data_IF_807676192146
#
_entry.id   IF_807676192146
#
_cell.length_a   1.000
_cell.length_b   1.000
_cell.length_c   1.000
_cell.angle_alpha   90.00
_cell.angle_beta   90.00
_cell.angle_gamma   90.00
#
_symmetry.space_group_name_H-M   'P 1'
#
loop_
_entity.id
_entity.type
_entity.pdbx_description
1 polymer ?
#
# COMPACT_ATOMS: atom_id res chain seq x y z
N UNK A 1 -46.08 20.96 -15.95
CA UNK A 1 -45.54 20.03 -15.66
C UNK A 1 -44.71 19.24 -16.16
N UNK A 2 -43.47 19.59 -16.03
CA UNK A 2 -42.64 19.84 -15.01
C UNK A 2 -42.29 19.34 -13.93
N UNK A 3 -40.66 18.79 -13.77
CA UNK A 3 -39.98 18.52 -12.91
C UNK A 3 -40.11 17.38 -11.81
N UNK A 4 -40.03 16.46 -11.82
CA UNK A 4 -40.23 15.38 -10.98
C UNK A 4 -38.84 13.90 -11.31
N UNK A 5 -38.62 14.36 -12.13
CA UNK A 5 -37.80 13.14 -12.22
C UNK A 5 -35.96 13.34 -12.67
N UNK A 6 -35.94 14.67 -12.47
CA UNK A 6 -34.35 14.83 -12.51
C UNK A 6 -33.72 15.03 -10.90
N UNK A 7 -34.51 15.28 -10.20
CA UNK A 7 -33.98 15.22 -8.84
C UNK A 7 -34.06 13.76 -7.80
N UNK A 8 -34.11 12.55 -8.24
CA UNK A 8 -34.12 11.52 -7.97
C UNK A 8 -33.13 10.43 -8.16
N UNK A 9 -32.18 11.29 -9.65
CA UNK A 9 -30.85 10.75 -10.22
C UNK A 9 -29.88 11.30 -8.90
N UNK A 10 -30.08 12.73 -8.79
CA UNK A 10 -29.01 13.09 -8.01
C UNK A 10 -28.53 12.65 -6.94
N UNK A 11 -29.61 12.27 -5.97
CA UNK A 11 -29.46 11.63 -4.94
C UNK A 11 -28.38 10.19 -4.95
N UNK A 12 -28.59 9.74 -6.16
CA UNK A 12 -27.49 8.36 -6.01
C UNK A 12 -26.17 8.79 -6.31
N UNK A 13 -25.96 9.97 -6.81
CA UNK A 13 -24.43 9.98 -6.85
C UNK A 13 -24.06 11.27 -6.59
N UNK A 14 -24.82 11.27 -5.48
CA UNK A 14 -24.13 12.45 -4.14
C UNK A 14 -23.69 12.14 -3.29
N UNK A 15 -23.15 10.42 -2.40
CA UNK A 15 -22.13 9.90 -1.89
C UNK A 15 -20.87 10.51 -1.96
N UNK A 16 -20.11 11.14 -0.84
CA UNK A 16 -18.74 11.25 -0.84
C UNK A 16 -17.99 9.50 -0.87
N UNK A 17 -18.28 8.39 -0.74
CA UNK A 17 -17.86 7.19 -0.58
C UNK A 17 -18.41 6.30 -1.95
N UNK A 18 -17.69 5.99 -3.05
CA UNK A 18 -17.69 5.09 -4.05
C UNK A 18 -18.09 3.78 -3.21
N UNK A 19 -18.80 3.00 -3.80
CA UNK A 19 -19.43 1.78 -2.99
C UNK A 19 -17.93 0.72 -3.83
N UNK A 20 -18.18 -0.18 -3.02
CA UNK A 20 -17.37 -1.32 -3.24
C UNK A 20 -17.58 -2.07 -4.94
N UNK A 21 -16.71 -2.53 -5.75
CA UNK A 21 -17.40 -3.05 -6.79
C UNK A 21 -16.04 -3.61 -7.37
N UNK A 22 -16.32 -5.04 -7.60
CA UNK A 22 -15.48 -6.07 -8.10
C UNK A 22 -14.79 -6.78 -9.34
N UNK A 23 -14.63 -5.18 -10.00
CA UNK A 23 -13.99 -5.47 -11.22
C UNK A 23 -12.54 -4.45 -10.97
N UNK A 24 -12.24 -3.60 -10.01
CA UNK A 24 -11.68 -2.74 -9.62
C UNK A 24 -10.00 -3.75 -9.69
N UNK A 25 -9.65 -3.94 -10.83
CA UNK A 25 -8.24 -4.64 -10.09
C UNK A 25 -6.85 -4.06 -10.79
N UNK A 26 -7.45 -2.35 -10.54
CA UNK A 26 -6.23 -1.26 -11.15
C UNK A 26 -5.63 0.05 -9.98
N UNK A 27 -5.89 -1.45 -8.40
CA UNK A 27 -5.42 -0.58 -7.41
C UNK A 27 -3.80 -0.64 -7.18
N UNK A 28 -3.42 -1.13 -8.12
CA UNK A 28 -1.83 -0.96 -8.29
C UNK A 28 -1.04 0.34 -9.05
N UNK A 29 -1.91 0.67 -9.29
CA UNK A 29 -1.80 2.02 -9.90
C UNK A 29 -1.61 3.02 -9.08
N UNK A 30 -2.68 3.31 -8.16
CA UNK A 30 -2.85 4.23 -6.96
C UNK A 30 -1.75 4.43 -5.60
N UNK A 31 -1.45 3.55 -5.55
CA UNK A 31 -0.12 3.11 -4.23
C UNK A 31 0.94 3.88 -5.22
N UNK A 32 1.27 3.66 -6.46
CA UNK A 32 2.44 4.20 -7.61
C UNK A 32 1.79 5.97 -7.66
N UNK A 33 0.95 6.46 -7.30
CA UNK A 33 0.86 7.51 -7.16
C UNK A 33 1.04 8.51 -5.78
N UNK A 34 0.44 7.75 -4.78
CA UNK A 34 0.85 8.95 -3.68
C UNK A 34 2.14 8.24 -3.81
N UNK A 35 3.36 7.25 -4.10
CA UNK A 35 4.72 7.13 -4.17
C UNK A 35 5.34 7.94 -4.62
N UNK A 36 4.44 8.41 -6.23
CA UNK A 36 4.94 9.25 -6.70
C UNK A 36 4.46 11.02 -6.75
N UNK A 37 3.48 11.28 -5.75
CA UNK A 37 3.52 12.63 -4.86
C UNK A 37 4.45 12.64 -3.65
N UNK A 38 4.83 11.95 -2.44
CA UNK A 38 5.77 11.81 -2.04
C UNK A 38 7.32 11.91 -2.54
N UNK A 39 7.33 11.50 -3.69
CA UNK A 39 8.49 11.95 -4.51
C UNK A 39 8.47 13.08 -5.30
N UNK A 40 7.51 13.57 -5.51
CA UNK A 40 7.17 15.22 -6.08
C UNK A 40 7.53 16.18 -5.05
N UNK A 41 6.43 15.90 -4.09
CA UNK A 41 6.44 16.47 -2.43
C UNK A 41 8.44 16.88 -2.64
N UNK A 42 9.15 16.60 -2.95
CA UNK A 42 10.70 16.39 -2.33
C UNK A 42 11.38 17.50 -3.90
N UNK A 43 10.32 17.86 -4.53
CA UNK A 43 11.22 19.09 -6.26
C UNK A 43 10.67 19.99 -5.74
N UNK A 44 10.07 20.69 -5.16
CA UNK A 44 9.33 21.79 -4.71
C UNK A 44 9.78 22.38 -3.27
N UNK A 45 11.45 21.97 -3.30
CA UNK A 45 12.87 22.37 -2.34
C UNK A 45 13.64 23.75 -3.26
N UNK A 46 13.48 24.11 -4.45
CA UNK A 46 14.14 24.70 -5.76
C UNK A 46 13.56 25.14 -6.69
N UNK A 47 12.75 26.13 -6.08
CA UNK A 47 12.23 27.65 -6.35
C UNK A 47 11.66 28.46 -5.30
N UNK A 48 12.13 29.91 -5.86
CA UNK A 48 11.78 31.00 -4.06
C UNK A 48 10.82 31.86 -4.26
N UNK A 49 10.85 32.47 -2.86
CA UNK A 49 10.47 33.73 -2.91
C UNK A 49 8.96 34.07 -2.22
N UNK A 50 9.00 34.57 -1.14
CA UNK A 50 8.03 35.24 -0.40
C UNK A 50 6.65 35.08 0.38
N UNK A 51 6.88 35.79 1.69
CA UNK A 51 5.78 36.32 2.47
C UNK A 51 4.35 35.70 2.19
N UNK A 52 3.99 34.79 3.21
CA UNK A 52 3.18 35.12 4.34
C UNK A 52 3.20 34.02 5.71
N UNK A 53 4.18 34.54 6.85
CA UNK A 53 4.08 33.93 8.95
C UNK A 53 2.69 34.20 8.97
N UNK A 54 1.26 33.21 8.60
CA UNK A 54 0.03 33.21 9.72
C UNK A 54 0.35 32.22 10.67
N UNK A 55 0.43 32.90 12.00
CA UNK A 55 0.97 32.60 13.06
C UNK A 55 -0.48 31.87 14.15
N UNK A 56 -0.90 30.84 13.84
CA UNK A 56 -1.92 30.12 14.46
C UNK A 56 -1.33 29.35 15.11
N UNK A 57 -1.55 29.49 16.97
CA UNK A 57 -1.76 28.63 17.98
C UNK A 57 -3.06 28.54 18.35
N UNK A 58 -3.21 27.14 18.90
CA UNK A 58 -4.67 26.46 19.95
C UNK A 58 -3.85 25.70 20.61
N UNK A 59 -4.05 26.51 21.82
CA UNK A 59 -4.33 25.27 23.01
C UNK A 59 -6.18 25.30 23.27
N UNK A 60 -6.60 24.03 23.44
CA UNK A 60 -7.65 24.25 23.61
C UNK A 60 -8.49 22.78 23.97
N UNK A 61 -9.14 22.41 25.02
CA UNK A 61 -9.53 21.26 25.28
C UNK A 61 -10.80 20.86 24.73
N UNK A 62 -11.04 19.50 24.71
CA UNK A 62 -12.42 18.98 23.93
C UNK A 62 -13.38 19.05 24.22
N UNK A 63 -14.37 19.68 23.34
CA UNK A 63 -15.72 19.74 23.50
C UNK A 63 -16.40 18.71 23.62
N UNK A 64 -16.78 18.14 24.72
CA UNK A 64 -18.02 16.91 24.44
C UNK A 64 -19.24 17.27 24.51
N UNK A 65 -19.83 16.63 23.51
CA UNK A 65 -21.61 16.65 23.74
C UNK A 65 -22.02 15.17 23.66
N UNK A 66 -22.90 14.47 24.62
CA UNK A 66 -23.66 14.17 25.21
C UNK A 66 -24.46 12.69 24.41
N UNK A 67 -24.19 11.44 24.16
CA UNK A 67 -25.54 10.84 24.21
C UNK A 67 -25.98 10.16 25.04
N UNK A 68 -27.03 9.98 25.89
CA UNK A 68 -27.41 9.31 27.23
C UNK A 68 -26.91 8.03 27.31
N UNK A 69 -26.47 7.30 28.51
CA UNK A 69 -26.34 6.25 29.22
C UNK A 69 -28.09 5.88 29.83
N UNK A 70 -28.21 5.04 29.13
CA UNK A 70 -29.55 4.49 30.17
C UNK A 70 -29.31 2.92 30.20
N UNK A 71 -29.20 2.89 31.64
CA UNK A 71 -28.55 1.10 32.43
C UNK A 71 -29.13 1.43 33.92
N UNK A 72 -29.51 0.28 34.21
CA UNK A 72 -30.37 0.24 35.10
C UNK A 72 -32.09 0.25 35.44
N UNK A 73 -32.67 -0.26 35.13
CA UNK A 73 -32.97 -1.34 36.71
C UNK A 73 -34.45 -2.82 35.94
N UNK A 74 -33.67 -3.86 36.72
CA UNK A 74 -34.27 -5.30 36.77
C UNK A 74 -35.21 -4.51 38.40
N UNK A 75 -35.89 -4.86 38.87
CA UNK A 75 -36.71 -5.21 39.59
C UNK A 75 -37.83 -5.36 40.16
N UNK A 76 -38.64 -6.19 40.72
CA UNK A 76 -39.85 -6.30 40.91
C UNK A 76 -40.56 -5.55 41.50
N UNK A 77 -42.36 -6.00 41.47
CA UNK A 77 -43.14 -6.16 42.66
C UNK A 77 -44.54 -5.21 41.56
N UNK A 78 -45.95 -6.06 41.66
CA UNK A 78 -47.00 -5.14 42.37
C UNK A 78 -48.15 -4.53 41.49
N UNK A 79 -49.19 -5.28 41.00
CA UNK A 79 -50.69 -5.29 40.53
C UNK A 79 -50.69 -4.21 41.00
N UNK A 80 -51.50 -3.52 39.24
CA UNK A 80 -52.97 -3.40 39.16
C UNK A 80 -53.58 -2.95 37.80
N UNK A 81 -54.94 -3.78 37.63
CA UNK A 81 -55.82 -3.48 36.08
C UNK A 81 -55.82 -1.79 36.39
N UNK A 82 -55.81 -1.68 34.59
CA UNK A 82 -57.13 -0.66 34.74
C UNK A 82 -57.17 -0.97 33.12
N UNK A 83 -58.56 -0.91 32.74
CA UNK A 83 -58.80 -1.36 31.45
C UNK A 83 -58.63 -0.28 30.20
N UNK A 84 -59.08 -0.31 28.98
CA UNK A 84 -60.41 -1.21 28.49
C UNK A 84 -59.73 -1.81 27.11
N UNK A 85 -61.15 -2.63 26.58
CA UNK A 85 -60.86 -3.37 25.47
C UNK A 85 -60.26 -2.58 24.00
N UNK A 86 -59.58 -2.41 23.63
CA UNK A 86 -59.42 -2.72 21.96
C UNK A 86 -59.42 -3.45 21.27
N UNK A 87 -60.30 -3.78 20.90
CA UNK A 87 -60.84 -4.83 19.82
C UNK A 87 -59.67 -4.72 18.42
N UNK A 88 -58.90 -5.26 18.80
CA UNK A 88 -57.82 -5.62 17.60
C UNK A 88 -58.43 -6.46 16.34
N UNK A 89 -58.50 -5.98 15.25
CA UNK A 89 -58.72 -6.93 13.76
C UNK A 89 -58.34 -8.87 14.23
N UNK A 90 -59.40 -9.09 14.41
CA UNK A 90 -59.22 -10.65 14.43
C UNK A 90 -58.08 -12.10 13.23
N UNK A 91 -57.76 -11.42 12.66
CA UNK A 91 -56.69 -11.40 11.94
C UNK A 91 -55.47 -11.55 12.41
N UNK A 92 -55.11 -10.75 13.77
CA UNK A 92 -53.39 -10.98 14.36
C UNK A 92 -53.38 -11.99 15.18
N UNK A 93 -54.26 -12.81 15.56
CA UNK A 93 -54.34 -13.87 16.27
C UNK A 93 -54.08 -15.26 15.74
N UNK A 94 -53.53 -15.28 14.27
CA UNK A 94 -53.12 -16.76 14.05
C UNK A 94 -51.64 -16.99 13.92
N UNK A 95 -50.83 -15.29 14.23
CA UNK A 95 -49.33 -15.29 14.90
C UNK A 95 -48.77 -15.87 15.92
N UNK A 96 -49.85 -16.26 16.65
CA UNK A 96 -49.44 -17.63 17.92
C UNK A 96 -49.54 -19.17 17.61
N UNK A 97 -49.77 -19.14 16.31
CA UNK A 97 -49.41 -20.41 15.96
C UNK A 97 -47.58 -21.08 16.13
N UNK A 98 -47.51 -21.48 17.18
CA UNK A 98 -45.85 -22.10 17.56
C UNK A 98 -45.51 -22.66 16.82
N UNK A 99 -45.56 -23.42 16.18
CA UNK A 99 -45.48 -24.58 14.74
C UNK A 99 -44.58 -23.70 13.52
N UNK A 100 -43.60 -22.77 13.64
CA UNK A 100 -43.04 -22.43 12.51
C UNK A 100 -42.01 -22.75 12.07
N UNK A 101 -42.19 -23.38 10.85
CA UNK A 101 -41.27 -24.16 10.29
C UNK A 101 -39.83 -23.56 10.11
N UNK A 102 -38.62 -23.99 10.37
CA UNK A 102 -37.06 -23.24 10.26
C UNK A 102 -37.30 -21.98 8.99
N UNK A 103 -37.55 -22.54 7.44
CA UNK A 103 -38.12 -21.84 6.66
C UNK A 103 -39.21 -20.47 6.69
N UNK A 104 -40.07 -21.02 7.69
CA UNK A 104 -40.94 -20.06 7.65
C UNK A 104 -40.57 -18.63 9.29
N UNK A 105 -39.46 -18.99 9.94
CA UNK A 105 -38.92 -18.55 10.87
C UNK A 105 -37.88 -17.67 9.97
N UNK A 106 -37.17 -17.71 8.63
CA UNK A 106 -36.00 -17.55 8.10
C UNK A 106 -37.17 -16.26 7.65
N UNK A 107 -38.15 -16.72 6.70
CA UNK A 107 -38.76 -15.99 6.09
C UNK A 107 -39.28 -14.32 6.48
N UNK A 108 -39.86 -14.92 8.21
CA UNK A 108 -39.99 -13.79 9.27
C UNK A 108 -39.03 -12.89 9.50
N UNK A 109 -37.73 -13.61 9.43
CA UNK A 109 -36.77 -12.71 9.96
C UNK A 109 -35.51 -11.44 9.32
N UNK A 110 -36.35 -12.18 7.97
CA UNK A 110 -35.74 -11.55 6.50
C UNK A 110 -37.00 -10.10 6.63
N UNK A 111 -38.26 -10.36 6.98
CA UNK A 111 -38.88 -9.28 6.90
C UNK A 111 -38.89 -8.30 8.23
N UNK A 112 -37.89 -8.17 8.73
CA UNK A 112 -37.58 -7.90 10.39
C UNK A 112 -38.28 -7.97 11.12
N UNK A 113 -39.04 -8.87 11.01
CA UNK A 113 -40.14 -9.69 12.30
C UNK A 113 -39.58 -10.15 13.39
N UNK A 114 -39.73 -10.37 14.96
CA UNK A 114 -38.92 -10.90 15.98
C UNK A 114 -39.24 -12.40 15.82
N UNK A 115 -38.52 -12.91 16.18
CA UNK A 115 -38.28 -15.00 16.30
C UNK A 115 -37.80 -15.19 17.02
N UNK A 116 -38.24 -16.30 17.93
CA UNK A 116 -37.47 -16.80 19.13
C UNK A 116 -36.98 -18.00 18.51
N UNK A 117 -35.74 -18.32 18.73
CA UNK A 117 -34.73 -19.18 18.25
C UNK A 117 -34.29 -20.27 19.18
N UNK A 118 -34.99 -20.29 20.34
CA UNK A 118 -34.81 -21.12 21.60
C UNK A 118 -35.62 -22.47 21.75
N UNK A 119 -36.66 -22.08 20.12
CA UNK A 119 -37.28 -23.20 20.25
C UNK A 119 -36.71 -24.49 19.34
N UNK A 120 -35.46 -24.31 18.89
CA UNK A 120 -34.51 -24.63 17.89
C UNK A 120 -33.78 -25.54 19.20
N UNK A 121 -34.04 -26.54 19.52
CA UNK A 121 -33.52 -27.16 20.87
C UNK A 121 -32.11 -28.34 20.27
N UNK A 122 -32.89 -29.13 19.81
CA UNK A 122 -31.83 -30.07 19.16
C UNK A 122 -30.88 -29.74 18.10
N UNK A 123 -29.69 -30.09 18.00
CA UNK A 123 -28.49 -30.13 17.07
C UNK A 123 -28.91 -30.33 15.39
N UNK A 124 -30.13 -30.94 15.47
CA UNK A 124 -30.39 -30.84 14.21
C UNK A 124 -31.28 -29.86 13.11
N UNK A 125 -32.25 -29.07 14.79
CA UNK A 125 -33.25 -28.49 14.34
C UNK A 125 -32.59 -26.83 14.03
N UNK A 126 -31.40 -27.02 15.26
CA UNK A 126 -30.16 -25.61 14.78
C UNK A 126 -29.78 -25.61 13.59
N UNK A 127 -29.30 -26.99 12.99
CA UNK A 127 -28.42 -27.00 12.12
C UNK A 127 -29.68 -26.65 10.23
N UNK A 128 -31.05 -27.55 10.64
CA UNK A 128 -31.69 -26.88 9.35
C UNK A 128 -31.92 -25.68 9.61
N UNK A 129 -32.21 -25.15 10.46
CA UNK A 129 -32.38 -23.42 10.73
C UNK A 129 -31.08 -22.84 9.91
N UNK A 130 -30.03 -23.01 9.99
CA UNK A 130 -29.17 -22.36 9.29
C UNK A 130 -29.14 -22.91 8.06
N UNK A 131 -29.34 -23.88 7.44
CA UNK A 131 -29.32 -24.39 6.53
C UNK A 131 -30.42 -23.96 5.37
N UNK A 132 -31.77 -23.63 6.11
CA UNK A 132 -32.68 -22.35 5.37
C UNK A 132 -32.35 -21.18 5.73
N UNK A 133 -31.50 -20.38 6.43
CA UNK A 133 -30.75 -19.29 6.61
C UNK A 133 -30.15 -19.05 5.58
N UNK A 134 -28.65 -19.55 5.02
CA UNK A 134 -28.04 -19.64 4.19
C UNK A 134 -29.03 -19.79 2.88
N UNK A 135 -29.82 -20.47 2.71
CA UNK A 135 -30.69 -21.03 1.14
C UNK A 135 -31.45 -19.25 1.39
N UNK A 136 -31.49 -18.90 1.97
CA UNK A 136 -32.28 -17.62 2.01
C UNK A 136 -31.63 -16.28 1.37
N UNK A 137 -30.04 -16.30 1.74
CA UNK A 137 -29.05 -15.25 0.92
C UNK A 137 -29.26 -13.87 1.78
N UNK A 138 -30.00 -14.24 2.92
CA UNK A 138 -29.49 -12.89 3.59
C UNK A 138 -28.63 -12.95 4.98
N UNK A 139 -27.77 -12.35 4.48
CA UNK A 139 -26.45 -12.27 5.26
C UNK A 139 -26.68 -11.90 6.84
N UNK A 140 -28.01 -10.63 6.55
CA UNK A 140 -28.23 -10.41 8.17
C UNK A 140 -28.81 -11.58 9.43
N UNK A 141 -29.47 -12.34 8.44
CA UNK A 141 -30.20 -13.49 8.88
C UNK A 141 -29.50 -14.66 9.73
N UNK A 142 -28.18 -14.82 8.21
CA UNK A 142 -27.17 -15.73 8.82
C UNK A 142 -26.45 -15.24 9.67
N UNK A 143 -26.06 -14.83 10.08
CA UNK A 143 -25.03 -13.72 11.16
C UNK A 143 -26.13 -13.81 12.28
N UNK A 144 -27.74 -13.51 12.48
CA UNK A 144 -28.15 -13.77 13.55
C UNK A 144 -28.72 -15.07 13.92
N UNK A 145 -28.75 -15.69 13.27
CA UNK A 145 -28.69 -18.00 13.47
C UNK A 145 -27.56 -17.94 14.15
N UNK A 146 -26.11 -17.71 13.15
CA UNK A 146 -24.78 -17.60 13.71
C UNK A 146 -24.49 -17.68 14.92
N UNK A 147 -25.07 -15.76 15.67
CA UNK A 147 -24.96 -15.49 16.91
C UNK A 147 -25.73 -16.33 17.95
N UNK A 148 -26.96 -16.90 17.86
CA UNK A 148 -27.56 -17.96 18.53
C UNK A 148 -27.13 -19.20 18.47
N UNK A 149 -26.89 -20.10 17.82
CA UNK A 149 -25.34 -21.39 17.59
C UNK A 149 -24.46 -21.04 18.25
N UNK A 150 -23.93 -19.95 18.19
CA UNK A 150 -22.57 -19.71 19.17
C UNK A 150 -22.92 -18.97 20.69
N UNK A 151 -23.85 -18.95 20.83
CA UNK A 151 -24.49 -19.03 22.42
C UNK A 151 -24.87 -19.99 22.89
N UNK A 152 -25.44 -20.96 22.53
CA UNK A 152 -26.16 -22.62 22.48
C UNK A 152 -25.44 -23.56 21.95
N UNK A 153 -24.27 -23.42 21.39
CA UNK A 153 -23.53 -24.81 20.93
C UNK A 153 -22.37 -24.61 21.81
N UNK A 154 -21.55 -25.98 22.18
CA UNK A 154 -20.32 -25.93 22.33
C UNK A 154 -19.24 -25.63 21.11
N UNK A 155 -17.84 -24.92 21.09
CA UNK A 155 -17.23 -24.41 20.33
C UNK A 155 -16.55 -25.74 19.45
N UNK A 156 -16.54 -26.49 19.92
CA UNK A 156 -15.89 -28.07 19.05
C UNK A 156 -17.20 -28.64 17.58
N UNK A 157 -18.82 -28.15 18.79
CA UNK A 157 -19.15 -28.93 17.64
C UNK A 157 -19.85 -27.67 16.96
N UNK A 158 -19.94 -26.36 17.46
CA UNK A 158 -19.96 -25.08 16.12
C UNK A 158 -19.02 -25.55 15.15
N UNK A 159 -17.76 -25.53 15.48
CA UNK A 159 -16.74 -25.40 14.40
C UNK A 159 -16.92 -26.67 13.62
N UNK A 160 -17.08 -27.89 13.95
CA UNK A 160 -17.16 -29.00 13.18
C UNK A 160 -18.55 -28.78 11.92
N UNK A 161 -19.51 -28.78 12.85
CA UNK A 161 -20.58 -28.47 11.48
C UNK A 161 -20.92 -27.03 10.93
N UNK A 162 -19.75 -26.10 10.98
CA UNK A 162 -19.65 -24.95 9.98
C UNK A 162 -18.16 -25.00 9.03
N UNK A 163 -17.21 -26.07 9.26
CA UNK A 163 -16.07 -26.35 8.48
C UNK A 163 -16.89 -27.24 7.03
N UNK A 164 -18.30 -27.71 7.22
CA UNK A 164 -18.83 -28.54 5.81
C UNK A 164 -19.82 -27.28 5.58
N UNK A 165 -20.12 -25.91 6.00
CA UNK A 165 -20.88 -25.06 5.72
C UNK A 165 -20.23 -23.83 5.37
N UNK A 166 -19.54 -23.92 4.44
CA UNK A 166 -18.28 -22.77 4.39
C UNK A 166 -19.37 -21.35 3.79
N UNK A 167 -20.48 -21.19 3.29
CA UNK A 167 -21.18 -19.96 3.72
C UNK A 167 -21.67 -19.52 4.89
N UNK A 168 -22.01 -20.18 5.17
CA UNK A 168 -21.78 -19.66 6.88
C UNK A 168 -20.92 -19.51 7.94
N UNK A 169 -19.56 -20.33 7.70
CA UNK A 169 -18.20 -20.19 8.42
C UNK A 169 -17.95 -19.02 7.86
N UNK A 170 -18.08 -18.03 6.28
CA UNK A 170 -17.45 -16.79 5.85
C UNK A 170 -18.40 -16.09 6.98
N UNK A 171 -19.34 -15.90 7.09
CA UNK A 171 -19.75 -14.88 7.95
C UNK A 171 -20.02 -15.02 9.40
N UNK A 172 -19.51 -16.18 10.00
CA UNK A 172 -18.90 -16.07 11.52
C UNK A 172 -17.67 -15.96 11.55
N UNK A 173 -16.38 -15.63 10.02
CA UNK A 173 -15.60 -15.23 10.52
C UNK A 173 -15.42 -14.00 10.36
N UNK A 174 -16.16 -13.18 9.28
CA UNK A 174 -16.50 -11.73 9.28
C UNK A 174 -17.15 -11.12 10.30
N UNK A 175 -18.15 -12.07 11.12
CA UNK A 175 -18.85 -11.15 12.63
C UNK A 175 -17.55 -11.12 13.37
N UNK A 176 -16.57 -12.39 13.92
CA UNK A 176 -15.69 -12.55 14.39
C UNK A 176 -14.38 -11.26 14.41
N UNK A 177 -14.46 -11.11 13.10
CA UNK A 177 -13.10 -9.70 13.01
C UNK A 177 -14.11 -8.54 12.99
N UNK A 178 -15.15 -8.18 12.54
CA UNK A 178 -15.94 -6.48 12.92
C UNK A 178 -16.40 -6.78 14.26
N UNK A 179 -16.42 -7.85 15.16
CA UNK A 179 -16.76 -7.54 16.61
C UNK A 179 -15.50 -8.28 17.54
N UNK A 180 -14.06 -7.66 16.80
CA UNK A 180 -12.88 -8.17 17.49
C UNK A 180 -12.88 -8.88 18.72
N UNK A 181 -13.78 -10.12 18.48
CA UNK A 181 -13.75 -11.45 19.12
C UNK A 181 -12.56 -12.38 18.79
N UNK A 182 -11.17 -11.86 18.74
CA UNK A 182 -9.68 -12.23 18.47
C UNK A 182 -9.90 -13.51 19.06
N UNK A 183 -9.79 -14.02 20.14
CA UNK A 183 -9.25 -15.18 20.91
C UNK A 183 -10.23 -16.22 19.99
N UNK A 184 -11.33 -16.23 19.63
CA UNK A 184 -12.02 -16.96 19.17
C UNK A 184 -12.12 -17.44 17.81
N UNK A 185 -11.79 -16.48 17.34
CA UNK A 185 -11.44 -16.33 15.66
C UNK A 185 -10.13 -17.20 15.53
N UNK A 186 -9.04 -17.02 16.40
CA UNK A 186 -8.00 -17.89 16.38
C UNK A 186 -8.31 -19.06 16.68
N UNK A 187 -8.90 -19.69 17.36
CA UNK A 187 -9.15 -20.69 18.07
C UNK A 187 -9.80 -21.24 16.84
N UNK A 188 -10.64 -20.90 15.68
CA UNK A 188 -11.29 -21.21 15.04
C UNK A 188 -10.59 -21.83 13.71
N UNK A 189 -9.76 -20.81 13.69
CA UNK A 189 -8.66 -20.57 12.14
C UNK A 189 -7.57 -21.82 12.37
N UNK A 190 -7.37 -22.28 13.71
CA UNK A 190 -6.55 -23.37 14.33
C UNK A 190 -7.38 -24.71 14.12
N UNK A 191 -8.44 -24.91 14.37
CA UNK A 191 -9.63 -25.84 13.66
C UNK A 191 -9.62 -26.20 12.72
N UNK A 192 -9.62 -25.09 11.93
CA UNK A 192 -9.66 -25.29 10.37
C UNK A 192 -8.65 -25.85 9.68
N UNK A 193 -7.31 -25.65 10.40
CA UNK A 193 -5.64 -25.66 9.72
C UNK A 193 -5.36 -24.33 8.85
N UNK A 194 -6.26 -23.56 9.21
CA UNK A 194 -5.99 -22.26 8.72
C UNK A 194 -4.47 -21.30 9.13
N UNK A 195 -3.37 -22.16 9.01
CA UNK A 195 -2.42 -21.97 10.27
C UNK A 195 -1.64 -20.40 8.99
N UNK A 196 -1.91 -20.28 7.99
CA UNK A 196 -1.27 -18.94 7.33
C UNK A 196 -2.11 -17.89 7.78
N UNK A 197 -3.45 -17.55 8.08
CA UNK A 197 -4.27 -16.52 8.78
C UNK A 197 -3.69 -16.42 10.14
N UNK A 198 -3.32 -17.71 10.74
CA UNK A 198 -3.06 -17.54 12.13
C UNK A 198 -1.95 -16.59 12.03
N UNK A 199 -0.72 -16.95 11.40
CA UNK A 199 0.48 -16.52 11.67
C UNK A 199 0.08 -14.97 10.89
N UNK A 200 -0.39 -14.79 9.61
CA UNK A 200 -0.92 -13.29 9.51
C UNK A 200 -1.13 -12.60 10.83
N UNK A 201 -2.01 -13.20 11.90
CA UNK A 201 -2.37 -12.55 12.70
C UNK A 201 -1.30 -12.11 13.86
N UNK A 202 -0.31 -13.07 14.15
CA UNK A 202 0.31 -12.75 14.82
C UNK A 202 1.15 -12.02 14.03
N UNK A 203 1.98 -11.62 12.51
CA UNK A 203 2.89 -10.74 11.59
C UNK A 203 1.75 -9.60 12.40
N UNK A 204 1.06 -9.37 12.41
CA UNK A 204 0.29 -7.88 12.33
C UNK A 204 0.66 -7.18 13.55
N UNK A 205 0.80 -7.70 14.46
CA UNK A 205 1.22 -7.46 15.76
C UNK A 205 2.27 -6.19 15.91
N UNK A 206 3.39 -6.72 14.78
CA UNK A 206 4.50 -5.68 14.64
C UNK A 206 4.08 -4.26 14.73
N UNK A 207 2.21 -3.66 14.34
CA UNK A 207 2.15 -2.50 14.07
C UNK A 207 1.83 -1.72 15.13
N UNK A 208 1.65 -2.49 16.62
CA UNK A 208 1.40 -2.20 18.21
C UNK A 208 2.71 -1.80 18.67
N UNK A 209 3.95 -2.13 18.11
CA UNK A 209 5.37 -2.26 18.69
C UNK A 209 5.75 -1.04 18.30
N UNK A 210 5.78 0.40 19.25
CA UNK A 210 6.21 1.60 18.91
C UNK A 210 8.19 1.32 19.22
N UNK A 211 8.76 0.40 19.33
CA UNK A 211 9.80 0.45 20.22
C UNK A 211 10.49 -0.15 18.95
N UNK A 212 11.13 0.46 18.19
CA UNK A 212 12.11 0.23 17.02
C UNK A 212 13.27 -1.28 17.19
N UNK A 213 13.81 -1.77 18.04
CA UNK A 213 14.81 -2.43 18.49
C UNK A 213 13.37 -3.49 18.45
N UNK A 214 12.58 -3.86 19.62
CA UNK A 214 11.99 -4.64 20.03
C UNK A 214 10.77 -4.55 18.42
N UNK A 215 10.67 -4.47 17.67
CA UNK A 215 10.10 -4.52 16.27
C UNK A 215 10.82 -4.95 15.47
N UNK A 216 12.00 -5.13 15.30
CA UNK A 216 12.95 -5.71 14.57
C UNK A 216 13.02 -7.27 15.18
N UNK A 217 13.26 -6.81 16.42
CA UNK A 217 13.44 -8.70 17.21
C UNK A 217 11.99 -9.26 17.01
N UNK A 218 10.60 -8.76 16.95
CA UNK A 218 9.24 -9.34 16.90
C UNK A 218 9.31 -9.48 15.27
N UNK A 219 9.87 -8.80 14.49
CA UNK A 219 9.69 -9.42 12.97
C UNK A 219 10.98 -10.47 12.56
N UNK A 220 12.22 -10.99 13.25
CA UNK A 220 13.01 -11.62 13.48
C UNK A 220 12.25 -13.11 13.51
N UNK A 221 11.58 -13.16 14.93
CA UNK A 221 10.83 -14.14 15.24
C UNK A 221 9.86 -14.69 14.79
N UNK A 222 8.90 -13.53 13.72
CA UNK A 222 7.88 -13.84 11.99
C UNK A 222 8.19 -14.91 11.33
N UNK A 223 9.75 -14.65 11.04
CA UNK A 223 10.16 -15.72 10.15
C UNK A 223 10.01 -17.17 10.46
N UNK A 224 9.94 -17.58 11.69
CA UNK A 224 9.55 -19.19 12.25
C UNK A 224 7.81 -19.08 12.46
N UNK A 225 7.28 -18.09 11.57
CA UNK A 225 6.19 -18.52 11.80
C UNK A 225 5.41 -19.68 10.41
N UNK A 226 4.52 -20.56 10.38
CA UNK A 226 4.00 -21.19 9.43
C UNK A 226 3.51 -20.06 8.26
N UNK A 227 3.85 -19.94 7.56
CA UNK A 227 3.85 -18.83 6.00
C UNK A 227 4.82 -19.78 4.94
N UNK A 228 4.05 -19.35 3.93
CA UNK A 228 4.34 -19.52 2.44
C UNK A 228 6.00 -19.30 2.25
N UNK A 229 6.64 -19.91 1.65
CA UNK A 229 8.17 -19.74 1.36
C UNK A 229 8.39 -18.11 0.38
N UNK A 230 7.12 -17.46 -0.82
CA UNK A 230 7.35 -16.06 -0.84
C UNK A 230 7.03 -15.34 0.56
N UNK A 231 5.91 -15.44 1.19
CA UNK A 231 5.69 -14.53 2.82
C UNK A 231 6.96 -14.63 3.36
N UNK A 232 7.53 -15.75 3.61
CA UNK A 232 8.98 -15.96 4.97
C UNK A 232 9.74 -14.80 3.77
N UNK A 233 10.10 -14.49 2.48
CA UNK A 233 11.00 -14.03 1.94
C UNK A 233 10.31 -12.41 2.04
N UNK A 234 9.21 -12.04 2.46
CA UNK A 234 8.88 -10.54 2.39
C UNK A 234 9.07 -10.29 3.88
N UNK A 235 8.58 -11.00 4.69
CA UNK A 235 8.59 -10.90 5.99
C UNK A 235 10.44 -10.31 6.08
N UNK A 236 11.56 -11.55 6.02
CA UNK A 236 12.63 -11.23 6.10
C UNK A 236 13.46 -10.05 5.23
N UNK A 237 12.61 -9.87 3.86
CA UNK A 237 12.83 -8.46 3.84
C UNK A 237 12.68 -6.95 4.37
N UNK A 238 11.33 -7.24 5.04
CA UNK A 238 11.15 -6.35 6.02
C UNK A 238 12.42 -6.09 7.33
N UNK A 239 12.72 -7.63 7.84
CA UNK A 239 13.31 -7.42 8.79
C UNK A 239 14.46 -6.82 8.62
N UNK A 240 15.36 -7.39 7.49
CA UNK A 240 16.44 -7.14 7.02
C UNK A 240 16.83 -5.64 6.39
N UNK A 241 15.38 -4.90 5.70
CA UNK A 241 15.20 -3.60 6.26
C UNK A 241 15.13 -2.53 6.90
N UNK A 242 14.39 -3.06 8.21
CA UNK A 242 14.49 -2.52 9.21
C UNK A 242 15.59 -2.19 10.38
N UNK A 243 16.44 -3.17 10.47
CA UNK A 243 17.69 -3.85 10.59
C UNK A 243 18.60 -2.92 10.03
N UNK A 244 18.27 -2.36 8.94
CA UNK A 244 19.82 -1.20 8.06
C UNK A 244 19.60 0.34 8.64
N UNK A 245 18.02 0.61 8.43
CA UNK A 245 16.99 1.54 8.57
C UNK A 245 17.92 2.19 10.24
N UNK A 246 17.68 0.98 11.06
CA UNK A 246 18.38 1.41 12.54
C UNK A 246 19.83 1.90 12.45
N UNK A 247 20.63 1.03 11.71
CA UNK A 247 22.05 1.58 11.85
C UNK A 247 22.46 3.10 10.95
N UNK A 248 21.89 3.24 9.73
CA UNK A 248 21.63 4.18 9.16
C UNK A 248 21.27 5.31 10.10
N UNK A 249 20.00 5.47 10.59
CA UNK A 249 19.46 6.43 11.71
C UNK A 249 19.95 6.73 12.73
N UNK A 250 20.92 5.53 12.98
CA UNK A 250 21.43 6.04 13.98
C UNK A 250 22.41 6.95 14.01
N UNK A 251 23.11 6.63 13.00
CA UNK A 251 24.80 7.28 12.54
C UNK A 251 24.27 8.33 11.71
N UNK A 252 23.27 8.77 10.88
CA UNK A 252 23.13 9.65 10.45
C UNK A 252 22.62 10.64 11.33
N UNK A 253 22.14 10.71 12.73
CA UNK A 253 21.29 11.00 13.66
C UNK A 253 22.50 11.97 14.42
N UNK A 254 23.49 11.17 14.41
CA UNK A 254 24.63 11.62 15.14
C UNK A 254 25.51 12.17 14.19
N UNK A 255 25.44 11.82 13.44
CA UNK A 255 26.51 12.74 12.34
C UNK A 255 26.23 14.38 11.97
N UNK A 256 24.41 14.56 11.72
CA UNK A 256 23.76 15.67 11.94
C UNK A 256 23.65 16.48 13.01
N UNK A 257 23.52 15.96 14.38
CA UNK A 257 23.73 16.72 15.10
C UNK A 257 25.02 17.02 15.70
N UNK A 258 26.06 16.66 15.59
CA UNK A 258 27.31 17.11 15.09
C UNK A 258 28.00 18.07 14.63
N UNK A 259 27.03 18.44 13.34
CA UNK A 259 27.10 18.88 12.28
C UNK A 259 29.12 18.87 11.29
N UNK A 260 29.11 16.96 11.40
CA UNK A 260 30.43 16.69 11.25
C UNK A 260 30.31 16.09 9.41
N UNK A 261 29.01 16.43 9.09
CA UNK A 261 28.43 15.87 7.82
C UNK A 261 28.21 17.26 6.91
N UNK A 262 28.96 17.73 5.64
CA UNK A 262 28.62 18.97 4.57
C UNK A 262 27.70 18.13 4.00
N UNK A 263 27.10 17.24 3.49
CA UNK A 263 25.87 16.72 2.91
C UNK A 263 24.43 17.31 4.07
N UNK A 264 24.54 16.60 5.07
CA UNK A 264 23.63 17.18 6.09
C UNK A 264 23.93 18.86 6.44
N UNK A 265 24.64 19.37 6.46
CA UNK A 265 24.78 20.78 6.65
C UNK A 265 24.47 21.77 5.47
N UNK A 266 24.58 21.31 4.05
CA UNK A 266 23.97 21.55 2.76
C UNK A 266 22.69 21.63 2.75
N UNK A 267 22.35 20.14 3.29
CA UNK A 267 20.80 19.67 2.36
C UNK A 267 19.93 19.23 4.02
N UNK A 268 19.53 19.46 5.51
CA UNK A 268 19.37 19.11 6.36
C UNK A 268 18.43 17.66 6.27
N UNK A 269 18.36 16.99 7.25
CA UNK A 269 17.99 15.58 7.27
C UNK A 269 16.36 15.95 7.44
N UNK A 270 15.05 15.82 7.02
CA UNK A 270 14.18 16.35 7.36
C UNK A 270 13.31 15.58 8.11
N UNK A 271 13.27 13.87 7.79
CA UNK A 271 12.78 13.24 9.05
C UNK A 271 13.48 11.75 9.26
N UNK A 272 13.49 11.35 10.03
CA UNK A 272 13.67 9.57 10.65
C UNK A 272 13.65 8.79 9.24
N UNK A 273 14.42 7.76 8.64
CA UNK A 273 13.91 6.41 8.17
C UNK A 273 13.44 5.95 8.05
N UNK A 274 13.33 5.05 9.62
CA UNK A 274 12.59 3.93 10.05
C UNK A 274 11.51 3.59 10.00
N UNK A 275 10.98 2.47 9.33
CA UNK A 275 9.86 1.83 8.86
C UNK A 275 9.23 2.60 7.59
N UNK A 276 10.25 3.18 7.01
CA UNK A 276 9.66 4.04 5.59
C UNK A 276 9.75 2.50 4.23
N UNK A 277 9.14 3.04 3.38
CA UNK A 277 9.35 2.15 2.09
C UNK A 277 10.78 1.73 1.65
N UNK A 278 10.51 0.50 1.12
CA UNK A 278 12.40 0.43 0.63
C UNK A 278 13.09 1.58 -0.56
N UNK A 279 11.74 1.81 -1.61
CA UNK A 279 12.12 3.08 -2.28
C UNK A 279 12.66 4.06 -2.11
N UNK A 280 11.48 5.13 -0.42
CA UNK A 280 11.93 5.91 -0.09
C UNK A 280 13.75 5.83 0.91
N UNK A 281 13.76 4.94 1.02
CA UNK A 281 15.60 4.37 2.16
C UNK A 281 16.59 4.35 0.86
N UNK A 282 15.98 3.72 -0.56
CA UNK A 282 17.15 3.99 -1.19
C UNK A 282 17.54 5.56 -1.81
N UNK A 283 16.27 6.34 -2.28
CA UNK A 283 16.45 7.58 -2.44
C UNK A 283 17.21 8.34 -1.43
N UNK A 284 16.82 8.33 0.24
CA UNK A 284 17.32 8.57 0.91
C UNK A 284 19.05 8.50 0.92
N UNK A 285 18.95 7.07 0.66
CA UNK A 285 20.62 6.71 0.88
C UNK A 285 21.39 6.98 -0.44
N UNK A 286 20.87 7.08 -1.26
CA UNK A 286 20.88 7.94 -3.27
C UNK A 286 21.59 9.02 -3.05
N UNK A 287 20.76 10.00 -2.28
CA UNK A 287 20.83 11.29 -1.34
C UNK A 287 21.85 12.01 -0.91
N UNK A 288 21.75 10.95 0.39
CA UNK A 288 22.91 11.66 1.49
C UNK A 288 24.36 10.51 1.56
N UNK A 289 24.39 9.25 0.75
CA UNK A 289 25.42 8.22 0.67
C UNK A 289 25.81 8.04 -0.11
N UNK A 290 25.71 8.98 -1.45
CA UNK A 290 26.34 8.43 -2.82
C UNK A 290 27.51 8.26 -3.01
N UNK A 291 28.15 8.83 -2.03
CA UNK A 291 29.77 8.40 -2.48
C UNK A 291 30.58 7.49 -1.14
N UNK A 292 29.43 6.50 -0.44
CA UNK A 292 29.89 5.83 0.56
C UNK A 292 30.09 4.42 -0.44
N UNK A 293 31.35 4.25 -0.54
CA UNK A 293 31.63 2.62 -0.94
C UNK A 293 31.15 1.76 -0.19
N UNK A 294 30.06 1.44 -0.40
CA UNK A 294 29.10 0.06 -0.82
C UNK A 294 28.61 -0.65 0.62
N UNK A 295 29.37 -0.53 1.92
CA UNK A 295 29.00 -1.53 3.14
C UNK A 295 27.42 -1.56 3.82
N UNK A 296 27.19 -0.04 3.51
CA UNK A 296 25.54 -0.11 4.02
C UNK A 296 24.35 -0.43 2.38
N UNK A 297 24.94 -0.77 1.68
CA UNK A 297 24.01 -1.09 0.01
C UNK A 297 24.10 -2.05 -0.57
N UNK A 298 25.39 -2.44 -0.38
CA UNK A 298 25.58 -3.54 -1.64
C UNK A 298 25.36 -4.80 -1.09
N UNK A 299 24.35 -5.61 -1.60
CA UNK A 299 24.77 -6.96 -1.91
C UNK A 299 25.71 -7.58 -2.72
N UNK A 300 26.60 -8.08 -1.63
CA UNK A 300 28.04 -8.09 -1.90
C UNK A 300 28.42 -8.57 -3.78
N UNK A 301 28.83 -8.15 -4.61
CA UNK A 301 28.91 -8.15 -6.06
C UNK A 301 30.28 -7.61 -6.13
N UNK A 302 31.38 -7.60 -5.20
CA UNK A 302 32.33 -7.29 -5.12
C UNK A 302 33.45 -8.09 -6.53
N UNK A 303 32.87 -7.89 -8.14
CA UNK A 303 34.28 -7.68 -9.20
C UNK A 303 34.26 -6.54 -9.68
N UNK A 304 35.19 -6.31 -9.86
CA UNK A 304 35.21 -4.54 -11.08
C UNK A 304 33.83 -4.58 -12.07
N UNK A 305 32.65 -4.22 -11.60
CA UNK A 305 31.42 -4.10 -12.33
C UNK A 305 31.76 -2.95 -13.70
N UNK A 306 31.73 -3.26 -14.85
CA UNK A 306 30.99 -2.49 -16.55
C UNK A 306 30.01 -1.92 -15.60
N UNK A 307 29.77 -0.42 -15.86
CA UNK A 307 28.76 0.46 -15.40
C UNK A 307 27.79 -0.26 -16.10
N UNK A 308 26.86 -0.99 -15.73
CA UNK A 308 25.48 -1.51 -16.15
C UNK A 308 24.07 -0.64 -15.62
N UNK A 309 23.16 -0.60 -16.76
CA UNK A 309 22.28 0.48 -16.38
C UNK A 309 20.73 -0.29 -16.80
N UNK A 310 20.04 -0.81 -16.28
CA UNK A 310 18.61 -1.80 -16.73
C UNK A 310 18.10 -0.75 -17.44
N UNK A 311 17.76 0.06 -17.25
CA UNK A 311 16.91 1.36 -18.11
C UNK A 311 17.82 1.49 -19.28
N UNK A 312 18.94 1.04 -19.65
CA UNK A 312 19.74 1.42 -20.92
C UNK A 312 20.09 2.74 -20.88
N UNK A 313 21.40 2.84 -20.97
CA UNK A 313 22.10 4.91 -20.98
C UNK A 313 21.60 5.83 -21.34
N UNK A 314 20.68 5.35 -22.86
CA UNK A 314 19.85 6.40 -22.78
C UNK A 314 18.99 7.27 -22.19
N UNK A 315 18.40 6.08 -21.35
CA UNK A 315 17.00 6.88 -20.55
C UNK A 315 18.22 7.65 -19.50
N UNK A 316 19.14 7.20 -18.92
CA UNK A 316 20.03 7.86 -18.07
C UNK A 316 20.03 9.28 -18.83
N UNK A 317 21.01 9.03 -19.39
CA UNK A 317 21.20 10.49 -20.31
C UNK A 317 20.37 11.94 -20.30
N UNK A 318 19.09 10.72 -21.01
CA UNK A 318 17.71 11.99 -20.78
C UNK A 318 17.32 12.64 -19.33
N UNK A 319 17.59 11.46 -18.28
CA UNK A 319 16.95 11.93 -17.44
C UNK A 319 18.07 12.68 -16.33
N UNK A 320 19.60 12.77 -17.08
CA UNK A 320 20.63 13.72 -16.43
C UNK A 320 20.08 14.98 -16.92
N UNK A 321 19.90 14.92 -18.05
CA UNK A 321 19.51 16.16 -18.93
C UNK A 321 18.58 16.56 -18.11
N UNK A 322 17.30 16.03 -18.28
CA UNK A 322 15.96 16.72 -17.70
C UNK A 322 16.14 17.13 -16.13
N UNK A 323 17.72 16.69 -15.15
CA UNK A 323 17.45 17.26 -13.82
C UNK A 323 19.37 18.41 -14.04
N UNK A 324 18.94 18.43 -15.68
CA UNK A 324 20.29 20.02 -15.60
C UNK A 324 21.38 19.42 -15.38
N UNK A 325 22.07 18.21 -15.73
CA UNK A 325 23.58 17.87 -15.55
C UNK A 325 24.33 18.56 -16.32
N UNK A 326 25.34 18.38 -15.74
CA UNK A 326 26.17 18.92 -16.75
C UNK A 326 26.91 18.30 -18.14
N UNK A 327 26.92 18.75 -19.13
CA UNK A 327 27.59 18.14 -20.24
C UNK A 327 28.92 17.14 -20.25
N UNK A 328 29.62 17.63 -19.75
CA UNK A 328 30.79 17.08 -19.42
C UNK A 328 29.89 14.76 -18.66
N UNK A 329 29.18 15.41 -17.83
CA UNK A 329 28.75 13.95 -16.82
C UNK A 329 27.64 13.49 -17.93
N UNK A 330 27.03 14.22 -18.72
CA UNK A 330 26.27 13.55 -20.10
C UNK A 330 27.42 13.04 -21.04
N UNK A 331 28.25 13.19 -20.99
CA UNK A 331 29.09 12.79 -22.09
C UNK A 331 29.87 11.52 -21.57
N UNK A 332 29.88 11.34 -20.24
CA UNK A 332 30.57 9.94 -19.73
C UNK A 332 29.34 8.51 -20.34
N UNK A 333 28.13 9.60 -19.44
CA UNK A 333 26.96 8.31 -20.20
C UNK A 333 26.54 8.35 -21.47
N UNK A 334 26.56 9.00 -22.26
CA UNK A 334 26.43 9.02 -23.48
C UNK A 334 27.60 7.82 -24.49
N UNK A 335 28.87 8.26 -24.19
CA UNK A 335 29.93 7.26 -24.81
C UNK A 335 29.58 5.44 -23.86
N UNK A 336 28.63 5.22 -23.12
CA UNK A 336 27.91 3.73 -22.67
C UNK A 336 27.08 3.29 -23.39
N UNK A 337 26.63 4.28 -24.08
CA UNK A 337 25.51 3.95 -25.04
C UNK A 337 25.88 3.33 -26.25
N UNK A 338 25.21 1.85 -26.66
CA UNK A 338 26.05 0.67 -27.28
C UNK A 338 25.67 1.11 -28.67
N UNK A 339 24.50 1.17 -29.03
CA UNK A 339 24.05 1.88 -30.12
C UNK A 339 24.52 2.80 -30.94
N UNK A 340 24.69 3.01 -31.90
CA UNK A 340 25.81 3.88 -32.64
C UNK A 340 24.87 5.40 -33.03
N UNK A 341 23.83 4.81 -33.51
CA UNK A 341 22.61 6.12 -33.91
C UNK A 341 21.98 6.93 -33.11
N UNK A 342 21.92 6.43 -31.91
CA UNK A 342 21.08 6.32 -30.52
C UNK A 342 22.30 7.11 -30.07
N UNK A 343 23.83 6.58 -30.01
CA UNK A 343 24.37 7.78 -29.69
C UNK A 343 24.72 9.09 -30.06
N UNK A 344 24.87 9.08 -31.45
CA UNK A 344 25.26 9.92 -32.15
C UNK A 344 24.08 11.19 -32.10
N UNK A 345 22.84 10.46 -32.12
CA UNK A 345 21.75 11.75 -32.27
C UNK A 345 21.59 11.93 -30.23
N UNK A 346 22.26 11.79 -29.45
CA UNK A 346 22.18 11.52 -28.30
C UNK A 346 23.25 13.13 -27.90
N UNK A 347 24.33 12.46 -27.87
CA UNK A 347 25.53 13.10 -28.57
C UNK A 347 24.90 14.72 -29.25
N UNK A 348 24.91 14.79 -30.57
CA UNK A 348 24.57 16.21 -30.91
C UNK A 348 23.52 16.29 -30.14
N UNK A 349 22.21 16.04 -29.55
CA UNK A 349 21.08 17.00 -29.38
C UNK A 349 21.36 17.50 -28.36
N UNK A 350 22.25 17.04 -27.38
CA UNK A 350 22.87 17.02 -25.95
C UNK A 350 24.29 17.95 -25.86
N UNK A 351 25.09 18.46 -27.10
CA UNK A 351 25.84 19.32 -27.28
C UNK A 351 27.53 18.42 -26.91
N UNK A 352 26.99 16.97 -26.61
CA UNK A 352 28.46 16.41 -26.04
C UNK A 352 28.99 16.04 -27.51
N UNK A 353 29.98 16.96 -28.23
CA UNK A 353 30.84 17.15 -29.10
C UNK A 353 31.69 16.10 -29.20
N UNK A 354 32.66 16.42 -28.12
CA UNK A 354 33.50 15.54 -27.97
C UNK A 354 33.29 13.70 -28.53
N UNK A 355 32.15 13.52 -27.68
CA UNK A 355 31.67 11.84 -28.12
C UNK A 355 31.19 12.00 -29.53
N UNK A 356 30.40 12.98 -30.53
CA UNK A 356 30.52 13.08 -31.87
C UNK A 356 32.05 12.95 -32.65
N UNK A 357 32.43 13.62 -32.56
CA UNK A 357 33.79 13.24 -32.75
C UNK A 357 34.63 12.37 -33.25
N UNK A 358 35.08 11.54 -31.69
CA UNK A 358 35.22 10.45 -31.11
C UNK A 358 34.70 9.31 -32.04
N UNK A 359 33.08 8.98 -32.21
CA UNK A 359 32.52 8.18 -32.82
C UNK A 359 33.02 8.20 -34.18
N UNK A 360 32.47 9.41 -34.85
CA UNK A 360 32.96 9.61 -36.70
C UNK A 360 34.19 9.12 -36.75
N UNK A 361 35.49 8.93 -36.18
CA UNK A 361 36.29 9.04 -36.07
C UNK A 361 36.59 7.24 -35.87
N UNK A 362 35.65 6.79 -35.15
CA UNK A 362 36.21 5.27 -34.92
C UNK A 362 35.33 4.81 -35.37
N UNK A 363 34.24 5.00 -36.10
CA UNK A 363 33.56 4.82 -37.24
C UNK A 363 34.47 4.79 -38.91
N UNK A 364 35.41 6.08 -38.70
CA UNK A 364 36.36 6.11 -40.22
C UNK A 364 35.52 6.86 -40.81
N UNK A 365 34.02 7.70 -40.50
CA UNK A 365 33.29 8.30 -41.67
C UNK A 365 33.83 9.58 -41.98
N UNK A 366 34.53 9.89 -43.04
CA UNK A 366 35.36 11.21 -43.19
C UNK A 366 33.92 12.51 -43.39
N UNK A 367 32.86 11.85 -44.42
CA UNK A 367 31.84 12.98 -44.63
C UNK A 367 31.10 13.43 -43.78
N UNK A 368 30.46 12.60 -42.68
CA UNK A 368 29.59 12.97 -41.59
C UNK A 368 30.72 13.90 -40.48
N UNK A 369 31.87 13.47 -40.83
CA UNK A 369 33.17 13.96 -39.67
C UNK A 369 32.99 15.92 -39.83
N UNK A 370 33.01 15.88 -41.51
CA UNK A 370 33.23 17.07 -42.45
C UNK A 370 31.99 17.81 -41.86
N UNK A 371 30.87 17.05 -42.46
CA UNK A 371 29.71 17.45 -42.27
C UNK A 371 29.09 18.62 -40.73
N UNK A 372 29.74 17.57 -39.34
CA UNK A 372 29.36 17.82 -37.95
C UNK A 372 30.08 19.38 -37.95
N UNK A 373 31.57 19.29 -38.80
CA UNK A 373 32.53 20.82 -38.60
C UNK A 373 31.51 21.97 -38.39
N UNK A 374 30.46 21.45 -39.49
CA UNK A 374 29.83 23.04 -39.85
C UNK A 374 28.79 23.14 -38.57
N UNK A 375 28.51 22.27 -37.73
CA UNK A 375 27.43 22.32 -36.40
C UNK A 375 28.20 22.67 -34.86
N UNK A 376 29.43 22.73 -35.13
CA UNK A 376 30.42 23.34 -34.09
C UNK A 376 30.73 24.40 -34.61
N UNK A 377 31.20 25.16 -32.85
CA UNK A 377 31.81 27.17 -33.39
C UNK A 377 32.48 26.93 -34.08
N UNK A 378 32.78 28.07 -34.59
CA UNK A 378 34.06 28.51 -35.27
C UNK A 378 35.25 28.79 -34.36
N UNK A 379 36.08 28.64 -34.20
CA UNK A 379 37.10 28.68 -33.57
C UNK A 379 37.47 27.96 -32.40
N UNK A 380 35.99 27.30 -32.06
CA UNK A 380 36.29 26.16 -30.79
C UNK A 380 37.24 24.92 -30.85
N UNK A 381 37.60 24.37 -29.17
CA UNK A 381 38.50 23.58 -29.44
C UNK A 381 37.73 22.41 -30.38
N UNK A 382 36.83 22.00 -30.36
CA UNK A 382 36.00 21.02 -31.27
C UNK A 382 36.24 21.15 -33.30
N UNK A 383 36.04 22.30 -33.13
CA UNK A 383 37.06 22.67 -34.84
C UNK A 383 38.04 22.10 -35.02
N UNK A 384 39.59 22.47 -33.45
CA UNK A 384 40.49 22.35 -34.26
C UNK A 384 40.94 20.86 -34.11
N UNK A 385 39.73 19.94 -32.76
CA UNK A 385 40.27 18.35 -32.74
C UNK A 385 39.93 18.12 -34.44
N UNK A 386 38.85 18.52 -34.82
CA UNK A 386 38.44 17.87 -35.93
C UNK A 386 39.42 18.49 -37.11
N UNK A 387 39.68 19.32 -37.24
CA UNK A 387 40.85 19.72 -38.23
C UNK A 387 41.89 19.09 -38.17
N UNK A 388 42.82 18.48 -36.73
CA UNK A 388 43.61 17.78 -36.01
C UNK A 388 43.35 16.33 -37.07
N UNK A 389 42.03 15.71 -36.49
CA UNK A 389 41.66 14.62 -36.96
C UNK A 389 41.52 14.29 -38.76
N UNK A 390 41.38 15.14 -39.49
CA UNK A 390 41.08 15.41 -40.55
C UNK A 390 42.64 15.50 -41.49
N UNK A 391 43.05 16.39 -41.13
CA UNK A 391 44.65 16.57 -41.16
C UNK A 391 45.61 15.49 -40.91
N UNK A 392 45.40 14.06 -39.79
CA UNK A 392 45.97 12.94 -40.05
C UNK A 392 46.35 11.88 -40.95
N UNK A 393 47.49 12.03 -41.48
CA UNK A 393 47.17 10.66 -42.64
C UNK A 393 46.92 9.27 -42.12
N UNK A 394 47.16 9.20 -40.86
CA UNK A 394 47.38 7.69 -40.29
C UNK A 394 46.12 7.54 -40.37
N UNK A 395 44.68 7.92 -40.40
CA UNK A 395 43.43 7.67 -40.27
C UNK A 395 43.19 7.24 -41.40
N UNK A 396 42.94 5.76 -41.88
CA UNK A 396 42.52 5.16 -42.70
C UNK A 396 40.95 5.82 -43.21
N UNK A 397 40.38 7.01 -43.75
CA UNK A 397 39.21 6.86 -43.91
C UNK A 397 38.17 6.18 -44.79
N UNK A 398 36.99 6.11 -44.49
CA UNK A 398 35.82 5.42 -45.61
C UNK A 398 35.72 6.73 -46.27
N UNK A 399 35.19 6.57 -47.41
CA UNK A 399 34.66 7.99 -48.23
C UNK A 399 33.43 7.18 -48.19
#
# INVERSE_FOLDING_TARGET
>A
MSRARADEEEYWHSSKFRAFTFDDEDDELSQLKESKRAVNSLRDIVDDDDDDLEKVSWSGEPVGSKCGVLRAAFSDTGVKNYAPELRRPKAEYKDYSNDWSPRDTVRRMQRGKVCSLERFRSLQDKLVLLDEAVAGHDGNVITAVLIFLKRTLRREVLFRELEVRQVALCHLIHFLKETGEQKLLLDLLRFLDRTEEVALSQYREHLNIQDVEKKREFLKGCIGLPFSAEDISHIQDHYTLLERQIIIEANDRHLAMAGQSEIFRKYPRKASILNMPLVTTLFYSCFYHYTEAEPLLAMNWLGYTKKKAPIGFHRVVEILQRNNAPVQVLQEYVRLVEDVETRLNLATKYKCHDVVIDTYRDLKDRIQLMAYKCKVERGSAEEEKINSLLSNMQIRWKN
#
